data_IF_390019171787
#
_entry.id   IF_390019171787
#
_cell.length_a   1.000
_cell.length_b   1.000
_cell.length_c   1.000
_cell.angle_alpha   90.00
_cell.angle_beta   90.00
_cell.angle_gamma   90.00
#
_symmetry.space_group_name_H-M   'P 1'
#
loop_
_entity.id
_entity.type
_entity.pdbx_description
1 polymer ?
#
# COMPACT_ATOMS: atom_id res chain seq x y z
N UNK A 1 5.42 -13.36 10.88
CA UNK A 1 4.94 -13.03 10.22
C UNK A 1 4.99 -13.74 8.69
N UNK A 2 3.92 -14.03 7.96
CA UNK A 2 3.35 -14.24 6.49
C UNK A 2 3.06 -13.62 6.27
N UNK A 3 3.94 -13.08 4.99
CA UNK A 3 3.50 -12.29 3.91
C UNK A 3 2.84 -13.20 2.69
N UNK A 4 1.69 -12.45 2.51
CA UNK A 4 0.61 -13.44 1.17
C UNK A 4 1.06 -13.17 -0.15
N UNK A 5 0.90 -11.56 0.02
CA UNK A 5 1.33 -10.50 -0.94
C UNK A 5 1.30 -9.55 -1.21
N UNK A 6 2.35 -8.57 -2.18
CA UNK A 6 2.63 -7.29 -2.46
C UNK A 6 1.93 -6.87 -3.44
N UNK A 7 1.70 -5.80 -3.82
CA UNK A 7 1.06 -5.24 -5.35
C UNK A 7 1.29 -3.70 -5.06
N UNK A 8 1.95 -3.29 -6.11
CA UNK A 8 2.16 -1.91 -6.10
C UNK A 8 1.26 -1.86 -7.50
N UNK A 9 0.17 -0.10 -7.53
CA UNK A 9 0.01 0.14 -8.67
C UNK A 9 0.08 1.61 -8.58
N UNK A 10 -0.73 2.52 -10.36
CA UNK A 10 -0.24 3.54 -10.22
C UNK A 10 -1.59 3.92 -9.64
N UNK A 11 -1.79 5.73 -10.08
CA UNK A 11 -3.28 6.36 -10.41
C UNK A 11 -3.98 5.82 -10.73
N UNK A 12 -3.84 5.29 -11.88
CA UNK A 12 -4.91 4.94 -12.59
C UNK A 12 -5.22 2.94 -12.46
N UNK A 13 -4.83 3.11 -11.29
CA UNK A 13 -5.09 1.61 -10.75
C UNK A 13 -4.55 0.41 -11.45
N UNK A 14 -3.69 0.85 -12.13
CA UNK A 14 -2.53 -0.51 -13.40
C UNK A 14 -1.65 -0.89 -12.43
N UNK A 15 -1.77 -2.33 -12.33
CA UNK A 15 -0.93 -3.18 -11.67
C UNK A 15 0.46 -2.98 -12.25
N UNK A 16 1.64 -2.52 -11.58
CA UNK A 16 3.40 -2.16 -12.19
C UNK A 16 3.70 -3.44 -11.31
N UNK A 17 4.05 -4.08 -10.38
CA UNK A 17 4.38 -5.11 -9.84
C UNK A 17 3.45 -5.93 -8.72
N UNK A 18 4.07 -7.12 -9.00
CA UNK A 18 3.20 -7.69 -8.05
C UNK A 18 4.12 -8.92 -7.79
N UNK A 19 3.92 -9.29 -6.37
CA UNK A 19 4.82 -10.96 -5.69
C UNK A 19 3.91 -11.39 -4.41
N UNK A 20 3.89 -12.50 -5.17
CA UNK A 20 2.85 -13.78 -4.13
C UNK A 20 1.48 -13.75 -4.51
N UNK A 21 0.79 -14.42 -3.84
CA UNK A 21 -0.74 -14.63 -4.14
C UNK A 21 -1.43 -13.55 -4.35
N UNK A 22 -1.25 -12.63 -4.79
CA UNK A 22 -1.99 -11.54 -5.35
C UNK A 22 -3.31 -11.57 -5.90
N UNK A 23 -4.51 -10.65 -6.23
CA UNK A 23 -5.54 -10.71 -6.55
C UNK A 23 -5.65 -9.79 -7.81
N UNK A 24 -4.51 -9.69 -8.54
CA UNK A 24 -4.09 -9.26 -9.33
C UNK A 24 -4.78 -7.98 -10.09
N UNK A 25 -4.97 -7.41 -11.55
CA UNK A 25 -5.62 -5.94 -11.74
C UNK A 25 -6.95 -5.95 -11.30
N UNK A 26 -7.92 -6.98 -10.84
CA UNK A 26 -9.22 -6.42 -10.68
C UNK A 26 -9.22 -5.44 -9.33
N UNK A 27 -8.68 -5.90 -8.54
CA UNK A 27 -8.63 -5.69 -7.76
C UNK A 27 -7.50 -4.51 -7.21
N UNK A 28 -6.53 -3.75 -7.92
CA UNK A 28 -6.05 -2.72 -7.74
C UNK A 28 -6.58 -1.30 -7.79
N UNK A 29 -7.56 -1.26 -8.28
CA UNK A 29 -8.53 -0.32 -8.85
C UNK A 29 -8.77 0.19 -7.31
N UNK A 30 -9.57 -1.11 -6.78
CA UNK A 30 -10.67 -0.55 -5.35
C UNK A 30 -9.24 -0.50 -3.96
N UNK A 31 -8.48 -0.69 -4.15
CA UNK A 31 -7.30 -0.74 -3.10
C UNK A 31 -6.67 0.66 -2.73
N UNK A 32 -6.52 0.92 -4.00
CA UNK A 32 -6.48 2.91 -4.67
C UNK A 32 -7.41 3.65 -3.81
N UNK A 33 -8.77 2.87 -4.37
CA UNK A 33 -10.05 3.98 -4.12
C UNK A 33 -10.03 3.84 -2.59
N UNK A 34 -9.35 2.75 -1.63
CA UNK A 34 -9.98 2.81 -0.44
C UNK A 34 -8.94 3.78 0.02
N UNK A 35 -7.64 3.71 -0.07
CA UNK A 35 -6.44 4.75 0.26
C UNK A 35 -7.02 6.31 -0.04
N UNK A 36 -7.59 6.56 -1.17
CA UNK A 36 -8.21 7.97 -1.10
C UNK A 36 -8.86 8.78 -0.72
N UNK A 37 -10.04 7.61 -0.42
CA UNK A 37 -11.04 7.66 0.77
C UNK A 37 -10.77 7.94 2.02
N UNK A 38 -9.88 7.09 2.49
CA UNK A 38 -9.04 7.42 3.68
C UNK A 38 -8.38 8.66 3.89
N UNK A 39 -7.41 9.10 2.86
CA UNK A 39 -7.40 10.54 2.91
C UNK A 39 -7.72 11.69 2.76
N UNK A 40 -9.02 11.93 2.26
CA UNK A 40 -9.71 12.38 2.38
C UNK A 40 -10.93 12.93 3.55
N UNK A 41 -11.11 11.68 4.02
CA UNK A 41 -11.82 11.24 5.14
C UNK A 41 -10.92 12.08 6.71
N UNK A 42 -9.51 11.96 6.17
CA UNK A 42 -8.43 12.18 7.56
C UNK A 42 -8.31 13.72 7.70
N UNK A 43 -8.54 14.39 6.27
CA UNK A 43 -8.43 15.81 6.00
C UNK A 43 -9.39 16.21 6.37
N UNK A 44 -10.77 15.80 6.08
CA UNK A 44 -11.97 16.41 6.34
C UNK A 44 -12.63 16.12 8.23
N UNK A 45 -11.67 15.30 8.69
CA UNK A 45 -12.07 14.72 10.20
C UNK A 45 -10.18 15.76 11.19
N UNK A 46 -10.14 16.28 10.38
CA UNK A 46 -8.69 16.54 10.88
C UNK A 46 -7.62 15.80 11.79
N UNK A 47 -7.49 14.72 11.25
CA UNK A 47 -6.35 13.37 11.76
C UNK A 47 -5.71 13.82 11.54
N UNK A 48 -4.97 14.48 10.49
CA UNK A 48 -3.64 14.73 10.13
C UNK A 48 -3.36 13.65 8.44
N UNK A 49 -2.10 13.49 8.43
CA UNK A 49 -1.75 12.26 7.06
C UNK A 49 -1.24 11.01 7.64
N UNK A 50 -2.29 10.26 7.13
CA UNK A 50 -2.18 8.84 7.32
C UNK A 50 -0.87 8.03 7.25
N UNK A 51 -0.93 7.43 7.77
CA UNK A 51 0.50 6.40 7.36
C UNK A 51 0.65 5.53 6.51
N UNK A 52 -1.18 4.70 6.46
CA UNK A 52 -1.60 3.97 6.11
C UNK A 52 -3.24 3.63 6.04
N UNK A 53 -3.81 2.88 5.22
CA UNK A 53 -5.21 2.20 5.82
C UNK A 53 -5.34 0.77 5.73
N UNK A 54 -5.85 -0.01 6.43
CA UNK A 54 -5.62 -1.17 6.85
C UNK A 54 -7.25 -2.08 7.48
N UNK A 55 -7.38 -2.98 6.73
CA UNK A 55 -8.67 -3.74 6.65
C UNK A 55 -7.86 -4.93 7.88
N UNK A 56 -8.70 -4.83 9.16
CA UNK A 56 -8.39 -6.20 9.46
C UNK A 56 -9.32 -7.07 9.59
N UNK A 57 -8.72 -8.49 8.84
CA UNK A 57 -9.73 -9.54 8.24
C UNK A 57 -10.08 -10.91 9.57
N UNK A 58 -10.93 -11.60 9.29
CA UNK A 58 -11.12 -12.75 10.10
C UNK A 58 -9.56 -13.84 10.28
N UNK A 59 -9.53 -13.76 11.12
CA UNK A 59 -8.66 -15.12 11.21
C UNK A 59 -7.13 -13.80 11.52
N UNK A 60 -6.93 -13.14 11.92
CA UNK A 60 -6.04 -11.50 12.59
C UNK A 60 -4.97 -11.06 11.35
N UNK A 61 -6.12 -11.86 9.93
CA UNK A 61 -5.27 -11.31 8.39
C UNK A 61 -5.16 -9.71 8.52
N UNK A 62 -4.26 -9.06 8.44
CA UNK A 62 -4.66 -7.57 7.71
C UNK A 62 -4.07 -7.05 6.63
N UNK A 63 -4.45 -6.46 5.75
CA UNK A 63 -4.81 -6.00 4.42
C UNK A 63 -4.24 -4.02 4.67
N UNK A 64 -3.03 -3.57 4.74
CA UNK A 64 -2.28 -2.97 4.26
C UNK A 64 -2.07 -1.63 2.98
N UNK A 65 -3.05 -0.83 2.75
CA UNK A 65 -2.71 0.11 2.15
C UNK A 65 -2.13 1.56 2.08
N UNK A 66 -1.17 2.11 1.38
CA UNK A 66 -0.17 3.00 1.48
C UNK A 66 -0.17 3.85 -0.05
N UNK A 67 -0.12 5.24 0.30
CA UNK A 67 0.23 5.74 -0.96
C UNK A 67 1.57 6.41 -0.60
N UNK A 68 2.33 6.40 -1.53
CA UNK A 68 4.16 6.56 -1.80
C UNK A 68 4.07 7.62 -2.98
N UNK A 69 4.52 9.03 -3.18
CA UNK A 69 4.73 9.58 -3.54
C UNK A 69 6.20 9.86 -3.98
N UNK A 70 6.57 9.06 -5.81
CA UNK A 70 8.11 8.65 -6.16
C UNK A 70 7.60 9.69 -7.15
N UNK A 71 9.36 10.18 -7.26
CA UNK A 71 9.33 11.36 -8.43
C UNK A 71 7.93 12.21 -9.07
N UNK A 72 7.58 12.92 -7.99
CA UNK A 72 5.76 13.30 -8.33
C UNK A 72 4.42 12.67 -8.40
N UNK A 73 4.74 11.29 -8.91
CA UNK A 73 3.89 10.15 -8.98
C UNK A 73 3.43 9.05 -7.79
N UNK A 74 1.89 9.12 -7.96
CA UNK A 74 1.28 8.45 -6.89
C UNK A 74 1.61 6.83 -7.12
N UNK A 75 2.20 6.32 -6.10
CA UNK A 75 2.09 4.49 -6.64
C UNK A 75 1.58 4.21 -5.35
N UNK A 76 0.62 3.48 -5.27
CA UNK A 76 -0.13 2.39 -4.45
C UNK A 76 -0.09 1.44 -3.85
N UNK A 77 0.66 1.34 -2.80
CA UNK A 77 0.87 -0.36 -2.34
C UNK A 77 -0.10 -0.79 -1.45
N UNK A 78 -0.41 -2.37 -1.77
CA UNK A 78 -1.37 -3.29 -1.19
C UNK A 78 -1.15 -4.27 -0.63
N UNK A 79 -0.90 -4.87 0.59
CA UNK A 79 0.25 -5.76 1.37
C UNK A 79 -0.73 -6.42 2.46
N UNK A 80 -1.02 -7.87 1.62
CA UNK A 80 -1.57 -8.55 2.67
C UNK A 80 -0.76 -9.58 3.62
N UNK A 81 -0.95 -9.46 4.83
CA UNK A 81 0.10 -10.48 5.52
C UNK A 81 -1.02 -11.38 6.65
N UNK A 82 -0.28 -12.60 7.45
CA UNK A 82 -1.65 -13.40 8.02
C UNK A 82 -1.60 -13.10 9.32
N UNK A 83 -0.24 -11.81 9.83
CA UNK A 83 -0.65 -11.37 11.28
C UNK A 83 -0.16 -10.11 11.08
N UNK A 84 -0.04 -9.36 11.64
CA UNK A 84 -0.02 -7.94 11.61
C UNK A 84 1.54 -7.73 12.19
N UNK A 85 2.46 -7.06 11.17
CA UNK A 85 3.53 -6.82 11.24
C UNK A 85 4.25 -5.60 12.61
N UNK A 86 5.21 -6.19 13.00
CA UNK A 86 5.67 -5.55 14.35
C UNK A 86 6.70 -4.51 13.82
N UNK A 87 5.81 -3.16 13.71
CA UNK A 87 6.64 -2.19 13.22
C UNK A 87 5.69 -1.87 11.35
N UNK A 88 4.82 -2.11 11.23
CA UNK A 88 4.29 -1.48 9.88
C UNK A 88 4.64 -0.40 9.19
N UNK A 89 5.03 0.86 9.79
CA UNK A 89 5.61 2.20 9.33
C UNK A 89 7.09 1.50 8.91
N UNK A 90 8.23 0.78 9.08
CA UNK A 90 9.31 0.56 9.15
C UNK A 90 9.29 0.04 8.31
N UNK A 91 7.92 -1.49 7.83
CA UNK A 91 8.08 -1.99 6.39
C UNK A 91 7.70 -1.52 5.67
N UNK A 92 6.83 -0.34 5.78
CA UNK A 92 6.34 0.66 4.33
C UNK A 92 7.38 1.33 3.72
N UNK A 93 8.20 1.70 5.18
CA UNK A 93 9.27 2.55 4.61
C UNK A 93 10.11 2.19 3.48
N UNK A 94 10.49 0.58 4.44
CA UNK A 94 11.49 -0.18 3.26
C UNK A 94 11.06 -0.81 1.99
N UNK A 95 10.05 -1.05 1.43
CA UNK A 95 9.28 -1.44 0.27
C UNK A 95 9.31 -0.10 -0.12
N UNK A 96 8.86 1.26 -0.09
CA UNK A 96 9.37 2.45 -0.71
C UNK A 96 10.15 2.62 -1.14
N UNK A 97 11.53 2.60 -0.06
CA UNK A 97 12.31 2.74 -0.56
C UNK A 97 13.25 1.93 -1.68
N UNK A 98 12.74 0.38 -2.13
CA UNK A 98 13.14 0.06 -2.73
C UNK A 98 12.55 0.05 -3.94
N UNK A 99 11.31 0.32 -3.97
CA UNK A 99 10.13 0.60 -5.34
C UNK A 99 11.14 2.13 -6.02
N UNK A 100 11.19 3.08 -4.73
CA UNK A 100 11.87 4.55 -5.06
C UNK A 100 13.24 4.38 -6.22
N UNK A 101 14.56 3.39 -5.46
CA UNK A 101 15.74 2.97 -6.51
C UNK A 101 14.91 2.45 -7.71
N UNK A 102 14.04 1.24 -7.58
CA UNK A 102 13.55 0.86 -8.61
C UNK A 102 13.04 1.28 -10.28
N UNK A 103 12.45 2.39 -9.76
CA UNK A 103 12.01 3.28 -10.63
C UNK A 103 12.88 4.43 -10.74
N UNK A 104 13.61 5.27 -10.33
CA UNK A 104 14.25 6.74 -10.32
C UNK A 104 15.54 5.69 -10.81
N UNK A 105 16.27 4.63 -10.53
CA UNK A 105 17.93 4.37 -10.59
C UNK A 105 17.97 5.40 -9.98
N UNK A 106 18.28 5.78 -8.58
CA UNK A 106 18.98 6.76 -7.71
C UNK A 106 19.27 5.24 -6.69
N UNK A 107 20.78 5.90 -6.33
CA UNK A 107 20.78 4.47 -5.14
C UNK A 107 20.71 4.96 -3.67
#
# INVERSE_FOLDING_TARGET
MKLIFIQASNDEGLVMTEAGESPGEDFAPYSTSVMESSQKMSEIAGFGDPICSALVLKGGRMLIMHEARIDGQSVYLSILCSRVPAGVQALIKRIVACLTRALTGNE
#
